data_IF_331688520588
#
_entry.id   IF_331688520588
#
_cell.length_a   1.000
_cell.length_b   1.000
_cell.length_c   1.000
_cell.angle_alpha   90.00
_cell.angle_beta   90.00
_cell.angle_gamma   90.00
#
_symmetry.space_group_name_H-M   'P 1'
#
loop_
_entity.id
_entity.type
_entity.pdbx_description
1 polymer ?
#
# COMPACT_ATOMS: atom_id res chain seq x y z
N UNK A 1 13.76 -15.24 7.25
CA UNK A 1 12.76 -15.91 5.67
C UNK A 1 12.91 -15.11 5.00
N UNK A 2 13.60 -14.70 4.07
CA UNK A 2 13.31 -13.72 2.88
C UNK A 2 11.38 -13.76 2.30
N UNK A 3 11.04 -13.10 1.78
CA UNK A 3 9.90 -12.88 0.91
C UNK A 3 9.75 -13.67 0.20
N UNK A 4 9.02 -14.88 -0.15
CA UNK A 4 9.17 -15.97 -0.70
C UNK A 4 8.26 -15.70 -1.96
N UNK A 5 7.70 -14.67 -2.16
CA UNK A 5 6.74 -13.75 -3.45
C UNK A 5 7.06 -12.41 -3.36
N UNK A 6 7.63 -12.19 -4.74
CA UNK A 6 8.20 -10.01 -4.82
C UNK A 6 7.58 -9.86 -5.77
N UNK A 7 6.72 -9.07 -6.04
CA UNK A 7 6.09 -8.25 -7.54
C UNK A 7 6.26 -6.52 -7.49
N UNK A 8 6.20 -6.01 -8.20
CA UNK A 8 6.62 -5.06 -8.65
C UNK A 8 5.16 -4.38 -9.34
N UNK A 9 4.68 -3.18 -9.43
CA UNK A 9 3.64 -2.44 -10.42
C UNK A 9 4.54 -1.00 -10.96
N UNK A 10 3.80 -0.25 -12.12
CA UNK A 10 3.79 0.89 -11.91
C UNK A 10 2.79 1.29 -12.71
N UNK A 11 1.76 0.63 -12.41
CA UNK A 11 0.31 1.02 -12.96
C UNK A 11 -0.33 0.27 -11.72
N UNK A 12 -1.61 0.98 -11.26
CA UNK A 12 -2.30 0.93 -10.29
C UNK A 12 -3.64 -0.33 -10.58
N UNK A 13 -4.02 0.02 -12.17
CA UNK A 13 -4.58 -1.04 -12.55
C UNK A 13 -4.34 -2.26 -12.72
N UNK A 14 -3.14 -2.65 -12.59
CA UNK A 14 -2.06 -4.01 -13.14
C UNK A 14 -2.44 -4.93 -11.54
N UNK A 15 -1.63 -3.55 -10.52
CA UNK A 15 -1.85 -4.38 -9.36
C UNK A 15 -3.29 -4.89 -8.90
N UNK A 16 -4.33 -3.99 -9.24
CA UNK A 16 -5.86 -4.07 -8.63
C UNK A 16 -6.38 -5.32 -9.81
N UNK A 17 -5.91 -5.91 -10.29
CA UNK A 17 -6.27 -7.24 -11.18
C UNK A 17 -5.50 -8.51 -10.78
N UNK A 18 -4.55 -8.00 -10.26
CA UNK A 18 -3.36 -8.83 -9.51
C UNK A 18 -3.42 -9.09 -7.99
N UNK A 19 -3.93 -8.31 -7.21
CA UNK A 19 -4.01 -8.27 -5.71
C UNK A 19 -4.24 -9.62 -5.25
N UNK A 20 -5.48 -10.09 -5.70
CA UNK A 20 -6.50 -11.26 -4.93
C UNK A 20 -5.50 -12.60 -5.06
N UNK A 21 -4.52 -12.86 -6.11
CA UNK A 21 -3.83 -13.80 -6.35
C UNK A 21 -2.86 -13.83 -5.63
N UNK A 22 -2.17 -12.46 -5.60
CA UNK A 22 -0.89 -11.77 -4.67
C UNK A 22 -1.19 -12.53 -3.27
N UNK A 23 -2.33 -12.01 -2.77
CA UNK A 23 -2.93 -12.09 -1.72
C UNK A 23 -2.98 -13.71 -1.33
N UNK A 24 -3.33 -14.73 -1.96
CA UNK A 24 -3.49 -15.89 -1.75
C UNK A 24 -2.16 -16.76 -1.65
N UNK A 25 -0.98 -16.18 -1.62
CA UNK A 25 0.36 -17.10 -1.89
C UNK A 25 0.75 -17.28 -0.03
N UNK A 26 1.46 -18.35 -0.48
CA UNK A 26 1.64 -18.35 0.90
C UNK A 26 2.94 -18.14 1.26
N UNK A 27 2.75 -17.58 2.64
CA UNK A 27 3.77 -16.14 2.85
C UNK A 27 3.77 -15.13 2.82
N UNK A 28 4.66 -14.39 3.58
CA UNK A 28 4.57 -12.78 3.70
C UNK A 28 5.30 -12.73 1.92
N UNK A 29 4.00 -11.33 1.50
CA UNK A 29 4.35 -10.95 0.08
C UNK A 29 4.94 -9.57 0.24
N UNK A 30 5.87 -9.10 -0.57
CA UNK A 30 6.72 -8.03 -0.98
C UNK A 30 6.16 -7.46 -1.48
N UNK A 31 5.49 -6.34 -2.33
CA UNK A 31 4.77 -5.65 -3.53
C UNK A 31 5.83 -3.96 -3.16
N UNK A 32 6.13 -3.98 -4.82
CA UNK A 32 6.63 -1.86 -4.88
C UNK A 32 5.66 -1.95 -5.58
N UNK A 33 5.44 -0.53 -5.63
CA UNK A 33 4.51 0.67 -6.05
C UNK A 33 5.40 1.20 -6.76
N UNK A 34 5.66 2.17 -8.08
CA UNK A 34 6.18 3.27 -7.90
C UNK A 34 5.29 4.48 -8.50
N UNK A 35 5.09 5.45 -7.60
CA UNK A 35 3.55 6.65 -7.83
C UNK A 35 4.40 7.82 -8.14
N UNK A 36 4.02 8.32 -9.11
CA UNK A 36 4.04 9.82 -9.93
C UNK A 36 3.68 10.89 -8.40
N UNK A 37 4.45 11.61 -8.24
CA UNK A 37 3.93 12.47 -7.13
C UNK A 37 3.22 13.49 -7.38
N UNK A 38 2.17 13.84 -7.19
CA UNK A 38 0.91 15.14 -7.45
C UNK A 38 1.98 16.61 -7.26
N UNK A 39 2.02 17.18 -7.53
CA UNK A 39 2.73 18.48 -7.85
C UNK A 39 1.62 19.93 -7.08
N UNK A 40 1.62 20.01 -6.12
CA UNK A 40 1.28 21.10 -5.45
C UNK A 40 1.67 22.23 -5.58
N UNK A 41 1.55 23.49 -6.45
CA UNK A 41 2.12 24.60 -6.78
C UNK A 41 1.79 26.08 -5.62
N UNK A 42 0.94 25.40 -4.36
CA UNK A 42 1.17 26.10 -2.89
C UNK A 42 1.98 26.39 -2.28
N UNK A 43 2.00 27.85 -1.87
CA UNK A 43 3.00 28.35 -0.75
C UNK A 43 3.30 27.47 0.59
N UNK A 44 4.64 26.62 0.78
CA UNK A 44 4.58 25.96 2.17
C UNK A 44 4.08 26.10 3.09
N UNK A 45 4.02 27.81 3.63
CA UNK A 45 2.88 27.97 4.24
C UNK A 45 1.04 27.17 4.69
N UNK A 46 0.86 27.33 2.99
CA UNK A 46 -0.70 26.89 2.87
C UNK A 46 -0.63 25.86 2.64
N UNK A 47 0.42 24.30 2.36
CA UNK A 47 0.43 23.47 2.01
C UNK A 47 -0.14 22.44 3.25
N UNK A 48 -1.24 21.68 3.15
CA UNK A 48 -2.17 20.75 4.05
C UNK A 48 -0.67 19.68 4.09
N UNK A 49 -1.14 19.53 5.70
CA UNK A 49 -0.08 17.97 5.50
C UNK A 49 -0.70 17.02 5.79
N UNK A 50 -0.68 15.95 4.25
CA UNK A 50 -0.84 15.31 3.23
C UNK A 50 -0.84 13.78 4.70
N UNK A 51 0.56 13.78 5.51
CA UNK A 51 0.02 12.82 6.61
C UNK A 51 -0.39 13.26 7.74
N UNK A 52 -1.60 12.44 7.65
CA UNK A 52 -2.88 12.95 8.58
C UNK A 52 -2.65 11.43 10.07
N UNK A 53 -2.37 10.56 9.57
CA UNK A 53 -2.25 9.43 10.25
C UNK A 53 -0.97 8.63 10.02
N UNK A 54 -0.48 8.53 11.95
CA UNK A 54 0.48 7.66 12.17
C UNK A 54 0.89 6.12 11.66
N UNK A 55 1.87 5.83 11.28
CA UNK A 55 1.81 4.14 10.75
C UNK A 55 1.23 3.24 11.52
N UNK A 56 1.19 3.58 12.82
CA UNK A 56 -0.13 2.52 13.78
C UNK A 56 -1.08 2.47 13.33
N UNK A 57 -1.38 4.02 13.98
CA UNK A 57 -3.08 4.00 12.87
C UNK A 57 -3.38 3.39 11.65
N UNK A 58 -2.64 4.15 10.85
CA UNK A 58 -2.71 3.17 9.29
C UNK A 58 -2.78 1.93 9.00
N UNK A 59 -1.42 0.98 10.21
CA UNK A 59 -1.46 -0.65 10.19
C UNK A 59 -2.98 -1.29 11.19
N UNK A 60 -3.47 -0.53 12.23
CA UNK A 60 -5.04 -1.13 12.87
C UNK A 60 -5.64 -0.87 11.46
N UNK A 61 -5.93 0.65 11.03
CA UNK A 61 -6.96 0.43 10.12
C UNK A 61 -7.08 -0.31 8.75
N UNK A 62 -6.00 -0.76 8.21
CA UNK A 62 -5.61 -1.49 7.13
C UNK A 62 -6.12 -3.19 7.96
N UNK A 63 -5.54 -3.47 9.10
CA UNK A 63 -5.92 -4.77 9.85
C UNK A 63 -7.75 -4.58 10.00
N UNK A 64 -8.22 -3.74 10.22
CA UNK A 64 -9.70 -3.48 10.10
C UNK A 64 -10.57 -3.83 8.87
N UNK A 65 -10.47 -2.94 7.85
CA UNK A 65 -10.76 -3.12 6.55
C UNK A 65 -10.58 -4.28 5.92
N UNK A 66 -9.52 -5.36 6.21
CA UNK A 66 -9.03 -6.72 5.51
C UNK A 66 -9.69 -7.63 6.21
N UNK A 67 -10.35 -6.96 7.65
CA UNK A 67 -10.60 -8.45 8.64
C UNK A 67 -9.44 -9.44 8.88
N UNK A 68 -9.67 -10.43 9.50
CA UNK A 68 -9.02 -11.53 10.31
C UNK A 68 -8.39 -12.50 8.80
N UNK A 69 -7.30 -12.42 8.65
CA UNK A 69 -6.85 -13.50 7.55
C UNK A 69 -7.10 -14.65 7.98
N UNK A 70 -8.23 -15.06 6.87
CA UNK A 70 -8.72 -16.42 6.83
C UNK A 70 -7.86 -17.71 6.66
N UNK A 71 -8.03 -18.71 7.61
CA UNK A 71 -6.92 -19.78 8.60
C UNK A 71 -6.58 -20.47 7.11
#
# INVERSE_FOLDING_TARGET
MWYPSTYSFDNLEDFTNNIEEILNNPGPVFVTMKVAPEVENTPINQRVRWQKKTRDQTILDLQKDLGPRGS
#
